data_IF_972425884755
#
_entry.id   IF_972425884755
#
_cell.length_a   1.000
_cell.length_b   1.000
_cell.length_c   1.000
_cell.angle_alpha   90.00
_cell.angle_beta   90.00
_cell.angle_gamma   90.00
#
_symmetry.space_group_name_H-M   'P 1'
#
loop_
_entity.id
_entity.type
_entity.pdbx_description
1 polymer ?
#
# COMPACT_ATOMS: atom_id res chain seq x y z
N UNK A 1 -20.74 -24.13 -4.38
CA UNK A 1 -21.15 -23.28 -3.19
C UNK A 1 -20.61 -23.56 -2.07
N UNK A 2 -20.36 -22.37 -0.99
CA UNK A 2 -18.97 -22.48 -0.01
C UNK A 2 -19.91 -23.51 1.17
N UNK A 3 -19.64 -24.52 1.64
CA UNK A 3 -20.17 -25.30 2.44
C UNK A 3 -19.00 -25.17 4.32
N UNK A 4 -20.27 -24.80 5.52
CA UNK A 4 -19.27 -24.51 6.64
C UNK A 4 -19.46 -26.31 6.59
N UNK A 5 -17.97 -26.83 6.77
CA UNK A 5 -17.39 -27.69 7.51
C UNK A 5 -17.27 -27.99 8.65
N UNK A 6 -18.02 -28.35 9.82
CA UNK A 6 -17.84 -28.01 11.27
C UNK A 6 -18.37 -27.18 12.13
N UNK A 7 -18.14 -26.46 13.12
CA UNK A 7 -18.49 -25.53 14.29
C UNK A 7 -18.20 -24.34 13.27
N UNK A 8 -19.48 -23.16 13.50
CA UNK A 8 -19.11 -21.76 12.82
C UNK A 8 -18.34 -21.08 13.95
N UNK A 9 -18.04 -22.15 14.95
CA UNK A 9 -16.71 -21.04 16.02
C UNK A 9 -15.37 -21.98 16.00
N UNK A 10 -14.68 -21.00 15.94
CA UNK A 10 -12.98 -21.86 16.31
C UNK A 10 -12.54 -20.74 16.93
N UNK A 11 -11.29 -21.44 18.15
CA UNK A 11 -10.26 -20.83 18.77
C UNK A 11 -9.73 -20.18 17.72
N UNK A 12 -9.05 -18.73 18.30
CA UNK A 12 -7.66 -18.29 17.53
C UNK A 12 -6.62 -18.76 17.98
N UNK A 13 -5.86 -19.00 16.78
CA UNK A 13 -4.24 -19.57 16.93
C UNK A 13 -3.60 -18.68 16.92
N UNK A 14 -2.59 -18.76 17.45
CA UNK A 14 -1.37 -17.59 17.62
C UNK A 14 -0.28 -18.56 17.92
N UNK A 15 -0.03 -19.09 16.90
CA UNK A 15 1.12 -20.46 16.70
C UNK A 15 2.26 -19.54 15.58
N UNK A 16 2.05 -18.55 15.15
CA UNK A 16 2.74 -17.41 14.32
C UNK A 16 3.37 -16.36 15.27
N UNK A 17 2.77 -16.22 16.53
CA UNK A 17 2.97 -15.22 16.83
C UNK A 17 5.03 -15.52 17.49
N UNK A 18 5.29 -14.36 17.54
CA UNK A 18 6.87 -14.73 17.71
C UNK A 18 7.95 -15.47 16.79
N UNK A 19 7.06 -15.98 15.83
CA UNK A 19 8.19 -17.12 15.07
C UNK A 19 8.14 -16.25 14.02
N UNK A 20 8.97 -14.76 13.96
CA UNK A 20 10.06 -14.42 13.34
C UNK A 20 11.62 -14.11 12.99
N UNK A 21 12.29 -14.04 12.25
CA UNK A 21 13.45 -13.93 11.48
C UNK A 21 13.87 -12.69 11.08
N UNK A 22 14.40 -11.95 11.35
CA UNK A 22 14.64 -10.35 10.83
C UNK A 22 16.11 -10.88 9.68
N UNK A 23 16.94 -11.71 9.97
CA UNK A 23 18.12 -12.05 9.15
C UNK A 23 17.91 -13.19 8.41
N UNK A 24 16.94 -14.21 8.73
CA UNK A 24 17.10 -15.61 7.77
C UNK A 24 16.50 -15.63 6.69
N UNK A 25 15.81 -14.70 6.37
CA UNK A 25 15.90 -14.10 4.61
C UNK A 25 17.15 -13.94 3.82
N UNK A 26 18.00 -13.52 4.59
CA UNK A 26 19.40 -13.35 4.13
C UNK A 26 20.25 -14.86 3.54
N UNK A 27 19.86 -15.52 4.01
CA UNK A 27 20.70 -16.84 3.98
C UNK A 27 20.03 -17.29 2.75
N UNK A 28 18.68 -17.30 2.99
CA UNK A 28 17.61 -18.32 1.41
C UNK A 28 17.93 -17.30 0.07
N UNK A 29 17.85 -15.79 -0.05
CA UNK A 29 17.59 -15.08 -1.19
C UNK A 29 18.63 -14.68 -1.50
N UNK A 30 19.52 -14.05 -0.18
CA UNK A 30 20.59 -12.95 -0.87
C UNK A 30 20.37 -11.86 -0.23
N UNK A 31 21.30 -11.01 0.24
CA UNK A 31 20.80 -9.65 0.80
C UNK A 31 20.69 -9.07 -0.25
N UNK A 32 21.04 -8.76 -1.56
CA UNK A 32 20.35 -7.77 -2.70
C UNK A 32 19.11 -8.12 -2.63
N UNK A 33 18.67 -9.05 -2.89
CA UNK A 33 17.27 -10.01 -3.21
C UNK A 33 16.32 -9.31 -1.69
N UNK A 34 16.89 -9.34 -0.48
CA UNK A 34 16.08 -9.03 0.88
C UNK A 34 16.04 -7.39 0.73
N UNK A 35 17.22 -7.03 0.01
CA UNK A 35 17.15 -4.87 0.36
C UNK A 35 15.72 -4.85 -0.79
N UNK A 36 15.64 -4.91 -2.17
CA UNK A 36 15.14 -4.79 -2.82
C UNK A 36 13.88 -5.02 -2.22
N UNK A 37 13.57 -6.50 -1.81
CA UNK A 37 12.07 -6.80 -1.44
C UNK A 37 11.55 -5.72 -0.15
N UNK A 38 12.43 -5.54 1.11
CA UNK A 38 12.29 -4.54 1.68
C UNK A 38 11.38 -3.27 1.25
N UNK A 39 12.14 -2.81 0.63
CA UNK A 39 12.35 -1.35 -0.34
C UNK A 39 10.92 -1.45 -0.96
N UNK A 40 10.40 -2.45 -2.32
CA UNK A 40 9.40 -2.31 -2.65
C UNK A 40 8.40 -2.47 -1.87
N UNK A 41 8.27 -3.43 -0.51
CA UNK A 41 7.20 -3.44 0.58
C UNK A 41 6.73 -2.26 1.14
N UNK A 42 8.09 -1.59 1.69
CA UNK A 42 8.09 -0.29 1.84
C UNK A 42 8.00 0.51 1.33
N UNK A 43 7.70 0.78 0.38
CA UNK A 43 7.19 1.96 -1.04
C UNK A 43 5.99 1.77 -1.16
N UNK A 44 5.19 0.02 -1.04
CA UNK A 44 4.11 -0.52 -1.40
C UNK A 44 3.27 0.16 -0.45
N UNK A 45 3.33 -0.09 1.05
CA UNK A 45 2.81 0.02 2.58
C UNK A 45 2.89 1.78 2.76
N UNK A 46 4.18 2.35 2.15
CA UNK A 46 3.91 3.95 2.39
C UNK A 46 3.03 4.86 1.34
N UNK A 47 2.96 4.07 0.44
CA UNK A 47 2.16 5.02 -0.43
C UNK A 47 0.82 4.96 -0.57
N UNK A 48 0.43 3.22 -0.23
CA UNK A 48 -1.01 3.12 0.33
C UNK A 48 -1.61 3.72 1.22
N UNK A 49 -0.65 3.95 2.49
CA UNK A 49 -0.88 4.76 3.80
C UNK A 49 -0.96 6.05 3.59
N UNK A 50 -0.29 6.65 2.58
CA UNK A 50 -0.72 7.96 1.78
C UNK A 50 -1.69 8.52 1.21
N UNK A 51 -2.17 7.81 0.65
CA UNK A 51 -3.23 7.59 -0.53
C UNK A 51 -4.61 7.37 0.72
N UNK A 52 -4.48 6.19 1.00
CA UNK A 52 -5.60 6.48 1.83
C UNK A 52 -5.74 7.46 3.36
N UNK A 53 -4.82 8.37 4.04
CA UNK A 53 -4.60 9.18 4.23
C UNK A 53 -5.18 10.40 3.81
N UNK A 54 -4.59 10.74 2.64
CA UNK A 54 -5.35 11.78 2.21
C UNK A 54 -6.91 11.76 1.75
N UNK A 55 -7.41 10.41 1.12
CA UNK A 55 -8.60 10.20 1.04
C UNK A 55 -9.45 10.22 2.07
N UNK A 56 -9.39 9.42 3.20
CA UNK A 56 -9.59 10.12 4.39
C UNK A 56 -10.17 11.12 5.02
N UNK A 57 -8.71 11.73 4.60
CA UNK A 57 -8.59 13.64 5.31
C UNK A 57 -9.63 14.06 4.25
N UNK A 58 -9.42 14.19 2.92
CA UNK A 58 -10.23 14.81 2.05
C UNK A 58 -12.24 14.53 2.68
N UNK A 59 -12.58 13.33 2.50
CA UNK A 59 -14.23 12.96 3.54
C UNK A 59 -14.30 13.29 4.50
N UNK A 60 -13.32 14.04 5.27
CA UNK A 60 -13.67 14.24 6.88
C UNK A 60 -13.34 16.22 6.67
N UNK A 61 -13.19 16.11 5.65
CA UNK A 61 -12.38 17.89 5.40
C UNK A 61 -11.57 18.06 6.50
N UNK A 62 -10.81 17.66 6.75
CA UNK A 62 -9.28 17.75 7.65
C UNK A 62 -8.16 18.42 6.75
N UNK A 63 -8.39 18.00 5.30
CA UNK A 63 -6.95 18.49 4.64
C UNK A 63 -6.42 20.20 4.79
N UNK A 64 -5.32 20.31 4.54
CA UNK A 64 -4.96 21.90 4.78
C UNK A 64 -5.01 22.61 3.17
N UNK A 65 -4.94 23.81 3.14
CA UNK A 65 -4.74 24.45 1.84
C UNK A 65 -4.17 23.91 0.55
N UNK A 66 -2.92 22.98 1.28
CA UNK A 66 -2.22 22.42 0.52
C UNK A 66 -2.44 21.09 0.24
N UNK A 67 -4.01 20.97 0.69
CA UNK A 67 -3.99 18.87 0.19
C UNK A 67 -3.46 17.96 1.49
N UNK A 68 -2.37 18.65 2.42
CA UNK A 68 -2.09 17.53 2.95
C UNK A 68 -2.60 17.45 4.59
N UNK A 69 -2.86 16.12 4.92
CA UNK A 69 -3.65 15.77 6.50
C UNK A 69 -3.05 15.86 7.75
N UNK A 70 -3.65 16.46 8.56
CA UNK A 70 -3.28 16.99 9.82
C UNK A 70 -2.19 15.83 10.35
N UNK A 71 -1.44 16.24 11.26
CA UNK A 71 -0.74 15.16 11.89
C UNK A 71 0.15 14.03 10.97
N UNK A 72 0.63 14.61 9.27
CA UNK A 72 1.06 13.51 8.73
C UNK A 72 2.37 12.41 9.46
N UNK A 73 3.51 13.24 10.18
CA UNK A 73 4.29 12.24 10.27
C UNK A 73 3.77 11.49 11.61
N UNK A 74 2.49 12.07 12.40
CA UNK A 74 2.36 11.40 13.72
C UNK A 74 1.66 9.94 13.36
N UNK A 75 0.62 10.38 12.00
CA UNK A 75 -0.30 8.82 11.89
C UNK A 75 0.90 8.24 10.78
N UNK A 76 1.99 8.50 9.70
CA UNK A 76 3.00 7.23 9.38
C UNK A 76 3.83 6.68 10.29
N UNK A 77 3.89 7.07 11.92
CA UNK A 77 4.98 6.95 12.56
C UNK A 77 4.01 5.76 13.32
N UNK A 78 3.04 6.06 13.24
CA UNK A 78 2.00 4.79 13.86
C UNK A 78 1.39 3.75 13.51
N UNK A 79 1.20 3.74 11.90
CA UNK A 79 0.74 3.03 10.82
C UNK A 79 2.22 2.07 10.55
N UNK A 80 3.52 2.33 10.72
CA UNK A 80 4.92 1.67 10.71
C UNK A 80 4.63 1.07 11.80
N UNK A 81 4.35 1.30 12.59
CA UNK A 81 4.54 0.30 14.19
C UNK A 81 3.60 -0.74 14.00
N UNK A 82 2.39 -0.42 13.51
CA UNK A 82 1.32 -1.49 13.44
C UNK A 82 1.72 -2.30 12.19
N UNK A 83 2.53 -2.08 11.38
CA UNK A 83 3.52 -2.94 10.28
C UNK A 83 4.02 -3.73 11.05
N UNK A 84 4.94 -3.24 11.98
CA UNK A 84 6.16 -3.54 12.73
C UNK A 84 4.92 -4.75 13.89
N UNK A 85 4.34 -4.51 14.06
CA UNK A 85 3.11 -5.24 15.13
C UNK A 85 2.66 -6.45 14.19
N UNK A 86 2.16 -6.45 13.03
CA UNK A 86 2.01 -6.99 12.49
C UNK A 86 3.24 -8.52 11.62
N UNK A 87 4.64 -7.82 11.52
CA UNK A 87 5.17 -8.30 11.28
C UNK A 87 5.51 -9.38 12.57
N UNK A 88 5.78 -8.92 13.38
CA UNK A 88 6.12 -9.62 15.12
C UNK A 88 5.16 -10.78 15.12
N UNK A 89 3.70 -10.87 14.66
CA UNK A 89 2.82 -11.61 14.66
C UNK A 89 2.52 -12.50 13.68
N UNK A 90 3.66 -12.14 13.03
CA UNK A 90 3.74 -13.17 11.60
C UNK A 90 2.40 -13.29 10.72
N UNK A 91 1.60 -11.77 10.98
CA UNK A 91 0.98 -11.49 9.87
C UNK A 91 1.33 -10.47 8.58
N UNK A 92 0.46 -10.02 7.44
CA UNK A 92 0.79 -9.19 6.61
C UNK A 92 1.20 -7.89 7.86
N UNK A 93 1.87 -6.62 6.80
CA UNK A 93 1.71 -5.38 7.64
C UNK A 93 0.23 -5.26 7.75
N UNK A 94 0.16 -4.48 9.16
CA UNK A 94 -1.39 -3.40 9.55
C UNK A 94 -1.24 -2.46 8.55
N UNK A 95 -2.28 -1.58 7.79
CA UNK A 95 -1.82 -0.46 7.49
C UNK A 95 -3.49 -0.10 7.43
N UNK A 96 -3.45 1.55 7.24
CA UNK A 96 -4.90 2.16 7.12
C UNK A 96 -5.48 1.85 5.94
N UNK A 97 -6.98 1.44 5.96
CA UNK A 97 -7.77 0.81 4.93
C UNK A 97 -8.58 1.96 4.62
N UNK A 98 -8.84 2.33 3.23
CA UNK A 98 -9.28 3.27 2.51
C UNK A 98 -10.69 3.19 2.71
N UNK A 99 -11.37 2.01 2.88
CA UNK A 99 -12.78 1.88 3.83
C UNK A 99 -13.37 2.64 5.25
N UNK A 100 -12.37 2.87 5.41
CA UNK A 100 -12.45 4.05 6.76
C UNK A 100 -13.25 5.37 6.39
N UNK A 101 -13.00 5.85 5.41
CA UNK A 101 -13.48 7.23 4.77
C UNK A 101 -15.50 6.73 4.62
N UNK A 102 -15.75 5.37 4.02
CA UNK A 102 -17.49 5.24 4.32
C UNK A 102 -17.72 5.55 6.05
N UNK A 103 -16.86 5.18 6.41
CA UNK A 103 -17.25 5.35 8.13
C UNK A 103 -17.42 7.03 8.76
N UNK A 104 -15.91 7.61 7.80
CA UNK A 104 -16.06 9.10 7.96
C UNK A 104 -17.42 9.62 7.43
N UNK A 105 -17.40 9.31 6.33
CA UNK A 105 -18.76 9.61 5.76
C UNK A 105 -19.98 9.68 6.13
N UNK A 106 -20.09 8.85 6.99
CA UNK A 106 -21.32 8.32 8.15
C UNK A 106 -21.36 8.94 9.23
N UNK A 107 -20.40 9.88 9.68
CA UNK A 107 -20.28 10.82 10.62
C UNK A 107 -19.09 10.80 11.34
N UNK A 108 -18.11 9.70 11.42
CA UNK A 108 -16.91 9.33 12.36
C UNK A 108 -15.92 10.35 12.47
N UNK A 109 -15.42 10.94 13.43
CA UNK A 109 -14.88 11.98 13.96
C UNK A 109 -14.04 11.89 14.98
N UNK A 110 -14.08 10.42 15.67
CA UNK A 110 -13.14 10.74 16.67
C UNK A 110 -12.39 9.27 16.83
N UNK A 111 -11.17 8.89 17.43
CA UNK A 111 -10.72 7.26 17.44
C UNK A 111 -11.37 6.39 17.44
N UNK A 112 -12.64 6.55 18.77
CA UNK A 112 -13.83 5.85 19.30
C UNK A 112 -14.10 4.74 18.13
N UNK A 113 -14.42 5.04 16.55
CA UNK A 113 -14.72 4.57 15.38
C UNK A 113 -13.43 3.38 15.40
N UNK A 114 -12.57 3.65 15.25
CA UNK A 114 -11.49 2.91 14.94
C UNK A 114 -11.03 1.86 16.16
N UNK A 115 -11.72 2.35 17.22
CA UNK A 115 -11.33 0.92 18.69
C UNK A 115 -12.71 0.29 18.82
N UNK A 116 -13.54 0.74 18.26
CA UNK A 116 -14.83 -0.01 17.58
C UNK A 116 -14.51 -1.23 16.67
N UNK A 117 -14.14 -0.77 15.43
CA UNK A 117 -13.48 -1.45 14.68
C UNK A 117 -12.41 -2.80 14.96
N UNK A 118 -11.45 -1.92 15.56
CA UNK A 118 -10.67 -3.39 16.00
C UNK A 118 -10.97 -4.22 17.07
N UNK A 119 -12.22 -3.93 17.71
CA UNK A 119 -12.80 -5.10 18.86
C UNK A 119 -13.56 -5.77 17.74
N UNK A 120 -14.02 -4.78 17.14
CA UNK A 120 -15.26 -6.07 15.99
C UNK A 120 -14.17 -7.23 15.32
N UNK A 121 -13.05 -6.67 14.47
CA UNK A 121 -12.30 -7.77 13.81
C UNK A 121 -11.20 -8.44 14.86
N UNK A 122 -11.58 -8.42 16.12
CA UNK A 122 -11.05 -9.02 17.46
C UNK A 122 -11.72 -10.11 17.65
N UNK A 123 -13.30 -9.53 17.61
CA UNK A 123 -14.02 -10.43 17.83
C UNK A 123 -14.72 -11.74 16.27
N UNK A 124 -14.05 -11.26 15.64
CA UNK A 124 -14.29 -11.87 13.80
C UNK A 124 -13.30 -13.58 13.86
N UNK A 125 -12.45 -12.92 14.89
CA UNK A 125 -11.49 -14.15 14.81
C UNK A 125 -12.03 -15.47 15.70
N UNK A 126 -13.19 -15.40 15.90
CA UNK A 126 -13.86 -16.61 17.11
C UNK A 126 -14.47 -17.20 15.83
N UNK A 127 -14.93 -16.22 14.63
CA UNK A 127 -16.06 -16.73 13.62
C UNK A 127 -14.85 -16.97 12.38
N UNK A 128 -13.79 -16.64 12.49
CA UNK A 128 -13.21 -17.29 11.09
C UNK A 128 -13.67 -18.74 10.36
N UNK A 129 -14.23 -19.42 10.60
CA UNK A 129 -14.82 -20.07 9.29
C UNK A 129 -16.13 -19.80 9.01
N UNK A 130 -17.12 -19.07 9.69
CA UNK A 130 -17.88 -18.15 8.66
C UNK A 130 -17.38 -17.72 7.82
N UNK A 131 -16.50 -16.17 8.31
CA UNK A 131 -15.73 -15.52 7.48
C UNK A 131 -15.15 -16.35 6.25
N UNK A 132 -14.50 -17.35 6.44
CA UNK A 132 -14.01 -18.29 5.42
C UNK A 132 -14.70 -18.95 4.45
N UNK A 133 -16.31 -18.57 4.40
CA UNK A 133 -16.98 -19.07 3.36
C UNK A 133 -17.87 -18.03 2.62
N UNK A 134 -17.41 -16.43 2.92
CA UNK A 134 -17.67 -15.49 1.73
C UNK A 134 -16.66 -15.71 0.67
N UNK A 135 -17.22 -15.89 -0.26
CA UNK A 135 -16.43 -16.12 -1.73
C UNK A 135 -16.25 -14.87 -1.83
N UNK A 136 -14.75 -14.99 -2.97
CA UNK A 136 -14.01 -13.43 -3.20
C UNK A 136 -14.67 -12.78 -4.20
N UNK A 137 -15.59 -13.62 -4.83
CA UNK A 137 -17.01 -12.91 -5.98
C UNK A 137 -17.83 -11.93 -5.09
N UNK A 138 -18.50 -12.14 -4.30
CA UNK A 138 -18.63 -11.12 -2.96
C UNK A 138 -18.36 -10.26 -2.22
N UNK A 139 -17.22 -10.28 -2.26
CA UNK A 139 -16.50 -9.37 -2.00
C UNK A 139 -16.00 -8.21 -3.29
N UNK A 140 -15.94 -8.66 -4.52
CA UNK A 140 -15.70 -7.70 -5.68
C UNK A 140 -16.36 -6.64 -6.14
N UNK A 141 -17.54 -6.73 -5.72
CA UNK A 141 -19.10 -5.49 -6.08
C UNK A 141 -18.54 -4.80 -4.95
N UNK A 142 -18.22 -4.52 -3.74
CA UNK A 142 -18.08 -3.81 -2.54
C UNK A 142 -16.61 -2.62 -2.74
N UNK A 143 -15.75 -4.20 -3.43
CA UNK A 143 -14.33 -3.05 -4.07
C UNK A 143 -14.37 -1.89 -5.38
N UNK A 144 -15.47 -2.83 -5.84
CA UNK A 144 -15.80 -1.80 -7.28
C UNK A 144 -16.13 -0.63 -7.19
N UNK A 145 -17.20 -0.45 -6.16
CA UNK A 145 -17.71 0.62 -5.36
C UNK A 145 -16.55 1.64 -5.11
N UNK A 146 -15.99 1.54 -4.07
CA UNK A 146 -14.91 1.41 -3.31
C UNK A 146 -13.54 2.40 -4.31
N UNK A 147 -12.98 1.61 -5.27
CA UNK A 147 -12.25 1.87 -6.76
C UNK A 147 -12.83 3.06 -7.13
N UNK A 148 -14.55 3.41 -7.80
CA UNK A 148 -14.93 4.34 -7.93
C UNK A 148 -15.25 5.51 -7.19
N UNK A 149 -15.15 5.60 -5.93
CA UNK A 149 -15.29 7.03 -5.07
C UNK A 149 -13.28 6.69 -5.32
N UNK A 150 -12.59 6.27 -5.27
CA UNK A 150 -11.13 6.68 -5.43
C UNK A 150 -11.36 7.04 -6.91
N UNK A 151 -11.54 7.07 -7.87
CA UNK A 151 -11.56 7.84 -8.64
C UNK A 151 -11.97 8.78 -8.91
N UNK A 152 -12.62 9.22 -8.24
CA UNK A 152 -12.44 11.37 -8.03
C UNK A 152 -11.43 11.91 -7.95
N UNK A 153 -10.09 11.39 -6.95
CA UNK A 153 -8.88 11.73 -7.03
C UNK A 153 -8.40 12.08 -7.64
N UNK A 154 -8.88 11.57 -9.23
CA UNK A 154 -7.76 11.53 -10.77
C UNK A 154 -8.34 12.73 -10.69
N UNK A 155 -9.29 13.17 -10.79
CA UNK A 155 -9.60 14.62 -11.42
C UNK A 155 -9.02 16.08 -10.37
N UNK A 156 -8.27 15.52 -9.57
CA UNK A 156 -6.99 16.62 -9.00
C UNK A 156 -5.53 16.99 -9.60
N UNK A 157 -5.56 15.82 -10.61
CA UNK A 157 -4.46 15.69 -11.09
C UNK A 157 -4.39 16.33 -12.19
N UNK A 158 -3.30 17.40 -12.40
CA UNK A 158 -2.98 18.46 -13.52
C UNK A 158 -2.68 17.70 -14.51
N UNK A 159 -3.54 17.44 -15.40
CA UNK A 159 -3.83 16.43 -16.53
C UNK A 159 -2.93 17.65 -17.89
N UNK A 160 -2.91 19.35 -17.79
CA UNK A 160 -2.78 20.13 -18.82
C UNK A 160 -1.16 20.11 -18.76
N UNK A 161 -0.33 19.80 -17.27
CA UNK A 161 1.19 20.04 -17.13
C UNK A 161 1.44 18.51 -17.61
N UNK A 162 2.28 18.36 -18.66
CA UNK A 162 2.98 16.89 -18.91
C UNK A 162 3.80 16.40 -18.39
N UNK A 163 4.85 16.98 -17.16
CA UNK A 163 5.52 16.95 -16.33
C UNK A 163 4.32 15.79 -15.19
N UNK A 164 3.51 16.03 -14.89
CA UNK A 164 2.65 15.87 -14.05
C UNK A 164 2.10 14.22 -14.76
N UNK A 165 1.36 14.22 -16.18
CA UNK A 165 0.22 14.06 -16.83
C UNK A 165 0.95 12.91 -16.39
N UNK A 166 2.16 12.78 -17.90
CA UNK A 166 2.63 11.40 -18.15
C UNK A 166 3.11 10.32 -16.82
N UNK A 167 3.39 10.69 -15.93
CA UNK A 167 4.31 9.82 -14.63
C UNK A 167 2.68 9.65 -13.96
N UNK A 168 1.85 10.05 -13.71
CA UNK A 168 0.62 10.18 -13.18
C UNK A 168 -0.03 9.09 -13.84
N UNK A 169 -0.36 8.97 -15.49
CA UNK A 169 -0.79 8.28 -15.94
C UNK A 169 -0.13 6.79 -16.37
N UNK A 170 1.37 6.81 -16.13
CA UNK A 170 1.87 5.45 -16.39
C UNK A 170 1.60 4.87 -14.90
N UNK A 171 1.86 5.45 -13.98
CA UNK A 171 1.35 5.05 -12.19
C UNK A 171 0.02 4.14 -12.56
N UNK A 172 -1.03 4.55 -12.72
CA UNK A 172 -2.14 4.09 -12.69
C UNK A 172 -2.60 2.97 -13.95
N UNK A 173 -1.83 3.33 -15.13
CA UNK A 173 -2.12 2.22 -16.11
C UNK A 173 -0.81 0.80 -16.20
N UNK A 174 0.09 1.00 -15.57
CA UNK A 174 0.95 0.10 -15.10
C UNK A 174 0.52 -0.58 -13.93
N UNK A 175 0.25 -0.42 -13.10
CA UNK A 175 -0.54 -0.86 -11.48
C UNK A 175 -1.57 -2.31 -12.29
N UNK A 176 -2.48 -1.96 -13.08
CA UNK A 176 -3.30 -3.36 -13.32
C UNK A 176 -2.52 -3.86 -14.38
N UNK A 177 -1.55 -3.71 -15.17
CA UNK A 177 -0.87 -4.32 -16.80
C UNK A 177 0.20 -5.22 -15.79
N UNK A 178 0.22 -4.78 -14.71
CA UNK A 178 1.68 -5.60 -14.10
C UNK A 178 1.25 -6.69 -12.79
N UNK A 179 0.09 -6.15 -12.47
CA UNK A 179 -0.71 -6.22 -11.48
C UNK A 179 0.54 -6.47 -10.34
N UNK A 180 0.96 -5.04 -10.34
CA UNK A 180 2.00 -4.56 -8.92
C UNK A 180 1.78 -3.21 -8.62
N UNK A 181 1.30 -2.75 -7.68
CA UNK A 181 1.52 -1.47 -7.26
C UNK A 181 3.08 -1.19 -7.23
N UNK A 182 3.79 -1.64 -6.70
CA UNK A 182 5.28 -1.46 -7.15
C UNK A 182 6.05 -0.74 -8.33
N UNK A 183 5.05 -1.43 -9.20
CA UNK A 183 6.06 -1.59 -10.73
C UNK A 183 5.05 -0.17 -11.17
N UNK A 184 3.74 0.20 -10.97
CA UNK A 184 3.28 1.64 -11.41
C UNK A 184 3.80 2.43 -10.65
N UNK A 185 4.36 2.47 -9.14
CA UNK A 185 4.88 3.59 -8.73
C UNK A 185 6.29 3.71 -9.29
N UNK A 186 6.71 2.73 -9.37
CA UNK A 186 8.58 2.98 -9.96
C UNK A 186 8.33 3.74 -11.73
N UNK A 187 6.88 3.27 -12.67
CA UNK A 187 7.33 3.89 -13.76
C UNK A 187 6.66 5.03 -13.77
N UNK A 188 6.24 6.00 -12.72
CA UNK A 188 5.40 7.22 -12.38
C UNK A 188 6.96 7.58 -12.03
N UNK A 189 8.09 7.25 -11.17
CA UNK A 189 8.94 7.83 -10.55
C UNK A 189 9.85 7.83 -11.35
N UNK A 190 10.48 6.91 -11.95
CA UNK A 190 11.15 7.12 -13.77
C UNK A 190 10.94 7.81 -14.49
N UNK A 191 9.73 8.04 -14.96
CA UNK A 191 9.41 8.73 -15.77
C UNK A 191 8.82 10.08 -15.68
N UNK A 192 9.14 10.77 -14.03
CA UNK A 192 9.08 11.81 -13.65
C UNK A 192 10.65 12.36 -14.03
N UNK A 193 11.54 11.60 -13.49
CA UNK A 193 12.88 11.90 -13.50
C UNK A 193 13.38 12.20 -14.68
N UNK A 194 13.15 10.96 -15.57
CA UNK A 194 13.27 11.16 -17.11
C UNK A 194 13.05 12.64 -17.70
N UNK A 195 11.68 12.90 -17.92
CA UNK A 195 11.07 13.89 -18.27
C UNK A 195 11.87 15.56 -17.32
N UNK A 196 12.54 15.31 -16.15
CA UNK A 196 12.72 16.28 -15.57
C UNK A 196 13.69 16.64 -16.07
N UNK A 197 14.81 15.84 -16.19
CA UNK A 197 16.24 15.68 -17.00
C UNK A 197 16.44 16.09 -18.48
N UNK A 198 15.20 15.63 -19.35
CA UNK A 198 15.09 16.08 -20.34
C UNK A 198 14.85 17.46 -20.54
N UNK A 199 13.81 18.22 -19.85
CA UNK A 199 13.56 19.44 -19.80
C UNK A 199 14.84 20.48 -18.66
N UNK A 200 16.15 19.79 -18.92
CA UNK A 200 16.91 20.54 -18.32
C UNK A 200 16.82 20.74 -16.54
N UNK A 201 15.80 20.42 -15.95
CA UNK A 201 15.04 20.87 -14.32
C UNK A 201 15.92 20.00 -13.53
N UNK A 202 17.45 19.52 -13.99
CA UNK A 202 18.13 18.31 -12.86
C UNK A 202 17.94 18.90 -11.21
N UNK A 203 18.11 20.21 -10.59
CA UNK A 203 18.59 20.64 -9.92
C UNK A 203 17.14 20.61 -9.03
N UNK A 204 15.93 21.03 -9.70
CA UNK A 204 14.43 20.72 -9.02
C UNK A 204 14.11 19.86 -8.35
N UNK A 205 14.78 18.90 -8.71
CA UNK A 205 14.60 17.01 -8.43
C UNK A 205 15.33 17.26 -7.05
N UNK A 206 14.17 16.51 -6.13
CA UNK A 206 14.69 16.46 -4.48
C UNK A 206 15.63 15.10 -4.72
N UNK A 207 16.61 15.26 -3.30
CA UNK A 207 18.17 14.14 -3.58
C UNK A 207 17.01 12.70 -3.27
N UNK A 208 15.96 12.54 -2.72
CA UNK A 208 14.86 11.53 -2.29
C UNK A 208 14.03 10.71 -3.38
N UNK A 209 14.20 11.73 -4.66
CA UNK A 209 13.51 11.57 -5.58
C UNK A 209 15.16 10.87 -6.48
N UNK A 210 15.91 11.01 -6.67
CA UNK A 210 17.09 10.58 -7.33
C UNK A 210 17.58 9.20 -6.45
N UNK A 211 17.36 9.23 -5.45
CA UNK A 211 17.70 7.64 -4.74
C UNK A 211 16.65 6.91 -5.12
N UNK A 212 15.50 6.68 -4.82
CA UNK A 212 13.81 6.06 -5.13
C UNK A 212 14.28 5.56 -6.61
N UNK A 213 14.44 6.96 -7.73
CA UNK A 213 14.91 6.18 -9.32
C UNK A 213 16.03 5.38 -9.10
N UNK A 214 17.04 5.57 -8.54
CA UNK A 214 18.13 4.84 -8.68
C UNK A 214 17.68 2.81 -8.14
N UNK A 215 16.88 3.05 -7.04
CA UNK A 215 16.42 2.15 -6.47
C UNK A 215 15.51 0.65 -7.69
N UNK A 216 14.66 2.32 -8.04
CA UNK A 216 13.75 1.49 -9.30
C UNK A 216 14.59 1.19 -10.33
N UNK A 217 15.42 1.75 -11.04
CA UNK A 217 16.21 1.46 -11.77
C UNK A 217 16.74 0.17 -11.66
N UNK A 218 17.38 0.02 -10.63
CA UNK A 218 17.80 -1.92 -10.18
C UNK A 218 16.64 -2.28 -9.87
N UNK A 219 15.88 -1.93 -9.48
CA UNK A 219 14.47 -2.86 -9.34
C UNK A 219 14.35 -3.47 -10.56
N UNK A 220 14.21 -3.04 -11.56
CA UNK A 220 13.55 -3.08 -12.92
C UNK A 220 14.65 -4.14 -14.13
N UNK A 221 15.78 -3.34 -13.31
CA UNK A 221 16.45 -3.98 -14.19
C UNK A 221 17.82 -5.39 -13.86
N UNK A 222 17.31 -6.05 -12.39
CA UNK A 222 18.06 -6.93 -12.04
C UNK A 222 17.47 -8.32 -12.40
N UNK A 223 16.28 -8.75 -12.62
CA UNK A 223 15.28 -9.75 -13.67
C UNK A 223 16.33 -9.83 -14.71
N UNK A 224 16.26 -9.17 -15.78
CA UNK A 224 16.98 -9.03 -16.86
C UNK A 224 18.54 -9.29 -17.33
N UNK A 225 18.68 -8.47 -16.16
CA UNK A 225 20.60 -8.90 -15.69
C UNK A 225 20.97 -10.50 -15.12
N UNK A 226 19.92 -10.53 -14.18
CA UNK A 226 19.96 -12.37 -13.78
C UNK A 226 19.76 -13.07 -15.36
N UNK A 227 19.06 -13.21 -15.90
CA UNK A 227 18.61 -13.97 -16.92
C UNK A 227 19.32 -13.78 -18.00
N UNK A 228 20.22 -12.63 -18.59
CA UNK A 228 21.43 -12.58 -19.22
C UNK A 228 22.38 -13.26 -18.82
N UNK A 229 23.11 -13.07 -17.34
CA UNK A 229 23.90 -13.80 -17.01
C UNK A 229 23.99 -15.19 -16.50
N UNK A 230 22.93 -15.57 -16.69
CA UNK A 230 22.25 -17.37 -16.11
C UNK A 230 22.51 -17.27 -14.77
N UNK A 231 22.07 -16.39 -14.14
CA UNK A 231 22.66 -16.53 -12.70
C UNK A 231 20.78 -16.87 -12.19
N UNK A 232 20.29 -17.66 -11.73
CA UNK A 232 19.40 -17.88 -11.13
C UNK A 232 19.26 -17.63 -9.49
#
# INVERSE_FOLDING_TARGET
VPHLNGSPFAMPSFETLGKFSLLGSIDKVGIVSVVLLVFTLLLADFFDTMGTMIAVGAEGDLLDSEGNPPKTREILVVDSLAAVAGGMGGVSSNTSYIESATGVGEGARTGLASVVTGCLFFLSMFIAPLVGMVPYEAATPALVIVGFLMMTQVAEIDWTDLEIAIPSFLTIAMMPFSYSITNGIGAGFLSYVVLAVARGKVKQIHPLMWLTAALFLVYFTLAPIKAILGVS
#
